data_IF_150479836363
#
_entry.id   IF_150479836363
#
_cell.length_a   1.000
_cell.length_b   1.000
_cell.length_c   1.000
_cell.angle_alpha   90.00
_cell.angle_beta   90.00
_cell.angle_gamma   90.00
#
_symmetry.space_group_name_H-M   'P 1'
#
loop_
_entity.id
_entity.type
_entity.pdbx_description
1 polymer ?
#
# COMPACT_ATOMS: atom_id res chain seq x y z
N UNK A 1 -6.01 7.69 10.32
CA UNK A 1 -6.14 7.51 8.36
C UNK A 1 -5.16 7.67 8.05
N UNK A 2 -4.89 6.88 6.96
CA UNK A 2 -2.97 7.09 6.55
C UNK A 2 -3.02 7.26 5.16
N UNK A 3 -1.99 7.43 4.43
CA UNK A 3 -2.38 7.93 2.77
C UNK A 3 -1.58 6.84 2.52
N UNK A 4 -0.78 6.53 1.12
CA UNK A 4 -0.14 5.62 0.44
C UNK A 4 1.55 5.64 1.08
N UNK A 5 1.84 6.04 1.50
CA UNK A 5 3.07 6.18 1.94
C UNK A 5 2.93 5.71 3.58
N UNK A 6 2.00 5.39 3.91
CA UNK A 6 1.43 5.17 5.23
C UNK A 6 1.66 6.81 6.31
N UNK A 7 1.92 7.86 5.95
CA UNK A 7 1.56 8.49 6.99
C UNK A 7 0.33 8.74 7.13
N UNK A 8 0.51 9.39 9.10
CA UNK A 8 -0.60 9.41 9.28
C UNK A 8 -1.23 10.36 9.24
N UNK A 9 -2.86 10.86 8.59
CA UNK A 9 -3.01 11.92 7.85
C UNK A 9 -3.83 12.24 9.45
N UNK A 10 -4.83 11.61 9.86
CA UNK A 10 -5.38 11.34 10.96
C UNK A 10 -5.80 10.29 12.02
N UNK A 11 -5.83 11.00 13.19
CA UNK A 11 -5.64 9.78 14.31
C UNK A 11 -6.79 10.40 15.26
N UNK A 12 -7.87 9.25 15.56
CA UNK A 12 -8.42 9.67 16.56
C UNK A 12 -7.94 9.68 18.05
N UNK A 13 -8.81 10.73 18.71
CA UNK A 13 -8.41 10.52 20.22
C UNK A 13 -9.13 9.22 21.00
N UNK A 14 -8.90 9.07 22.56
CA UNK A 14 -9.70 7.90 23.16
C UNK A 14 -10.98 8.24 23.84
N UNK A 15 -11.20 9.63 23.36
CA UNK A 15 -12.58 10.39 24.06
C UNK A 15 -13.76 9.94 22.68
N UNK A 16 -15.18 9.98 22.75
CA UNK A 16 -15.95 10.28 22.23
C UNK A 16 -15.96 11.83 20.99
N UNK A 17 -15.86 11.18 19.62
CA UNK A 17 -15.63 11.82 18.46
C UNK A 17 -16.29 11.69 17.22
N UNK A 18 -15.82 12.24 16.20
CA UNK A 18 -15.79 11.98 14.71
C UNK A 18 -14.52 12.93 14.24
N UNK A 19 -13.91 11.64 13.62
CA UNK A 19 -12.29 12.22 13.31
C UNK A 19 -12.64 12.48 11.43
N UNK A 20 -12.30 13.30 11.46
CA UNK A 20 -12.57 13.76 9.61
C UNK A 20 -10.90 14.28 9.04
N UNK A 21 -10.81 13.38 7.75
CA UNK A 21 -10.03 14.19 6.87
C UNK A 21 -10.02 14.37 5.71
N UNK A 22 -10.15 15.45 4.86
CA UNK A 22 -9.58 15.54 3.22
C UNK A 22 -8.34 14.43 2.73
N UNK A 23 -9.25 13.56 1.50
CA UNK A 23 -8.17 13.26 0.50
C UNK A 23 -8.04 13.58 -0.73
N UNK A 24 -6.92 13.46 -0.67
CA UNK A 24 -7.07 13.92 -2.06
C UNK A 24 -6.34 12.50 -3.33
N UNK A 25 -6.81 11.65 -4.47
CA UNK A 25 -7.03 10.69 -4.85
C UNK A 25 -5.42 11.26 -5.29
N UNK A 26 -5.16 12.07 -6.04
CA UNK A 26 -3.99 11.87 -7.05
C UNK A 26 -2.73 11.85 -6.27
N UNK A 27 -2.52 11.28 -4.72
CA UNK A 27 -1.61 11.05 -4.35
C UNK A 27 -1.11 9.53 -4.38
N UNK A 28 -2.10 8.95 -5.07
CA UNK A 28 -1.88 7.61 -5.02
C UNK A 28 -1.21 7.53 -6.75
N UNK A 29 -1.52 8.26 -7.16
CA UNK A 29 -0.85 7.66 -8.85
C UNK A 29 0.57 8.26 -8.53
N UNK A 30 0.78 9.64 -7.81
CA UNK A 30 1.77 10.18 -7.54
C UNK A 30 3.13 8.99 -6.34
N UNK A 31 2.82 8.42 -5.67
CA UNK A 31 2.99 7.22 -5.08
C UNK A 31 3.66 6.31 -6.02
N UNK A 32 2.33 5.98 -6.82
CA UNK A 32 2.52 4.98 -7.95
C UNK A 32 3.95 4.94 -8.86
N UNK A 33 3.75 6.16 -9.11
CA UNK A 33 4.98 6.77 -10.06
C UNK A 33 6.51 6.68 -9.61
N UNK A 34 6.77 7.02 -7.99
CA UNK A 34 7.99 7.27 -7.18
C UNK A 34 7.54 5.61 -7.03
N UNK A 35 7.17 5.24 -6.25
CA UNK A 35 7.65 3.50 -6.22
C UNK A 35 6.71 2.43 -6.93
N UNK A 36 7.36 2.70 -7.69
CA UNK A 36 6.42 1.63 -9.07
C UNK A 36 6.23 -0.15 -8.74
N UNK A 37 6.20 -0.36 -7.15
CA UNK A 37 6.39 -2.01 -6.89
C UNK A 37 5.27 -2.76 -7.94
N UNK A 38 4.10 -2.20 -8.27
CA UNK A 38 3.30 -3.04 -8.87
C UNK A 38 3.80 -3.68 -10.22
N UNK A 39 5.10 -3.33 -10.76
CA UNK A 39 5.68 -3.14 -12.09
C UNK A 39 5.97 -4.53 -12.07
N UNK A 40 6.91 -4.89 -10.96
CA UNK A 40 7.72 -5.94 -10.08
C UNK A 40 7.34 -7.16 -10.00
N UNK A 41 5.95 -7.25 -9.81
CA UNK A 41 5.01 -8.33 -9.37
C UNK A 41 5.12 -9.10 -10.83
N UNK A 42 5.69 -10.85 -9.85
CA UNK A 42 5.89 -11.78 -11.49
C UNK A 42 4.05 -12.07 -11.31
N UNK A 43 3.62 -12.52 -12.61
CA UNK A 43 2.71 -13.34 -12.97
C UNK A 43 2.44 -14.28 -12.49
N UNK A 44 3.14 -15.33 -12.57
CA UNK A 44 3.03 -16.50 -11.89
C UNK A 44 4.08 -16.62 -10.46
N UNK A 45 4.04 -16.77 -9.33
CA UNK A 45 4.75 -17.28 -8.06
C UNK A 45 5.30 -18.45 -8.18
N UNK A 46 4.59 -19.22 -8.71
CA UNK A 46 4.63 -20.82 -8.90
C UNK A 46 6.39 -21.57 -8.59
N UNK A 47 7.19 -21.01 -9.67
CA UNK A 47 8.46 -20.74 -8.97
C UNK A 47 9.48 -20.63 -8.30
N UNK A 48 8.96 -19.82 -7.28
CA UNK A 48 9.54 -19.66 -5.94
C UNK A 48 9.18 -20.99 -5.37
N UNK A 49 8.38 -21.77 -5.45
CA UNK A 49 8.44 -23.23 -4.61
C UNK A 49 9.51 -24.01 -4.70
N UNK A 50 10.39 -23.72 -3.87
CA UNK A 50 10.87 -25.27 -3.59
C UNK A 50 11.00 -26.43 -3.84
N UNK A 51 10.09 -26.88 -3.57
CA UNK A 51 10.01 -28.09 -4.07
C UNK A 51 9.64 -28.30 -5.81
N UNK A 52 9.70 -27.75 -6.50
CA UNK A 52 9.79 -28.10 -8.01
C UNK A 52 10.94 -27.56 -8.52
N UNK A 53 12.06 -27.18 -8.04
CA UNK A 53 13.57 -27.01 -8.73
C UNK A 53 14.57 -28.37 -8.38
N UNK A 54 14.29 -29.55 -8.05
CA UNK A 54 15.28 -30.38 -7.96
C UNK A 54 14.32 -31.77 -7.81
N UNK A 55 13.05 -31.65 -8.96
CA UNK A 55 12.57 -32.71 -9.18
C UNK A 55 12.95 -33.14 -11.01
#
# INVERSE_FOLDING_TARGET
>A
IVDPWGTVIAEADSSEGITIAEIDPTVVDRTRAEFPVLKDRLHDYSFLNRRKVLS
#
